data_IF_748552560642
#
_entry.id   IF_748552560642
#
_cell.length_a   1.000
_cell.length_b   1.000
_cell.length_c   1.000
_cell.angle_alpha   90.00
_cell.angle_beta   90.00
_cell.angle_gamma   90.00
#
_symmetry.space_group_name_H-M   'P 1'
#
loop_
_entity.id
_entity.type
_entity.pdbx_description
1 polymer ?
#
# COMPACT_ATOMS: atom_id res chain seq x y z
N UNK A 1 1.43 14.25 -3.18
CA UNK A 1 2.23 14.52 -1.68
C UNK A 1 3.18 16.01 -1.65
N UNK A 2 2.63 16.67 -3.23
CA UNK A 2 2.94 18.54 -2.71
C UNK A 2 2.69 19.40 -1.78
N UNK A 3 1.29 18.89 -1.42
CA UNK A 3 0.97 19.56 0.09
C UNK A 3 1.32 19.42 1.13
N UNK A 4 1.33 17.88 1.18
CA UNK A 4 2.73 17.78 2.79
C UNK A 4 3.65 18.38 2.82
N UNK A 5 5.30 18.40 1.55
CA UNK A 5 6.13 18.65 1.97
C UNK A 5 6.42 20.24 1.44
N UNK A 6 5.22 20.39 0.37
CA UNK A 6 6.00 22.32 0.00
C UNK A 6 5.15 23.12 1.07
N UNK A 7 4.10 22.65 0.93
CA UNK A 7 2.74 23.90 1.48
C UNK A 7 1.67 22.82 2.13
N UNK A 8 2.38 23.17 3.77
CA UNK A 8 1.89 22.64 4.68
C UNK A 8 0.26 23.43 5.32
N UNK A 9 0.75 24.69 4.90
CA UNK A 9 -0.67 25.66 5.44
C UNK A 9 -1.81 24.90 4.57
N UNK A 10 -1.48 25.04 3.43
CA UNK A 10 -2.92 24.65 2.29
C UNK A 10 -3.09 23.23 3.16
N UNK A 11 -2.05 22.54 3.51
CA UNK A 11 -2.32 20.53 3.99
C UNK A 11 -3.17 20.83 5.15
N UNK A 12 -2.97 21.67 6.29
CA UNK A 12 -3.16 22.07 7.64
C UNK A 12 -5.02 22.69 7.25
N UNK A 13 -5.08 23.84 6.04
CA UNK A 13 -6.64 24.16 5.90
C UNK A 13 -7.17 22.92 5.37
N UNK A 14 -6.97 22.27 4.37
CA UNK A 14 -7.75 21.08 3.84
C UNK A 14 -7.72 19.88 4.38
N UNK A 15 -7.07 19.79 5.18
CA UNK A 15 -7.17 18.35 6.16
C UNK A 15 -6.83 18.41 7.61
N UNK A 16 -7.31 19.57 8.48
CA UNK A 16 -7.56 19.88 9.22
C UNK A 16 -9.32 19.39 10.24
N UNK A 17 -8.64 18.58 11.58
CA UNK A 17 -9.87 17.74 11.71
C UNK A 17 -10.12 18.41 13.45
N UNK A 18 -10.11 19.54 13.49
CA UNK A 18 -10.25 20.25 14.61
C UNK A 18 -12.08 20.75 14.77
N UNK A 19 -12.89 20.38 13.63
CA UNK A 19 -14.46 20.24 13.58
C UNK A 19 -14.86 18.48 13.68
N UNK A 20 -13.91 17.45 13.81
CA UNK A 20 -14.42 16.34 13.97
C UNK A 20 -14.14 15.88 15.56
N UNK A 21 -15.11 15.29 16.09
CA UNK A 21 -15.32 14.56 17.49
C UNK A 21 -14.89 13.44 17.03
N UNK A 22 -13.31 12.65 16.96
CA UNK A 22 -13.24 11.65 16.91
C UNK A 22 -13.85 10.50 18.19
N UNK A 23 -14.22 11.07 18.65
CA UNK A 23 -14.26 9.82 19.75
C UNK A 23 -16.50 10.00 19.90
N UNK A 24 -16.80 10.62 19.27
CA UNK A 24 -18.42 10.90 18.69
C UNK A 24 -18.46 9.27 18.49
N UNK A 25 -18.46 8.41 17.54
CA UNK A 25 -18.74 7.38 17.33
C UNK A 25 -17.80 6.20 17.82
N UNK A 26 -18.26 5.13 18.50
CA UNK A 26 -17.65 4.23 19.55
C UNK A 26 -16.87 3.02 18.30
N UNK A 27 -15.48 2.83 18.65
CA UNK A 27 -14.58 2.26 18.26
C UNK A 27 -15.55 0.32 17.04
N UNK A 28 -16.43 0.24 18.21
CA UNK A 28 -17.49 -1.43 17.73
C UNK A 28 -18.09 -0.77 15.82
N UNK A 29 -18.04 0.66 16.11
CA UNK A 29 -18.87 0.67 14.73
C UNK A 29 -18.06 1.27 13.49
N UNK A 30 -16.87 1.47 13.78
CA UNK A 30 -15.78 1.67 13.12
C UNK A 30 -14.78 1.03 12.59
N UNK A 31 -14.68 -0.28 13.14
CA UNK A 31 -13.79 -1.49 13.38
C UNK A 31 -14.67 -2.14 12.13
N UNK A 32 -14.16 -2.89 10.77
CA UNK A 32 -14.69 -3.47 9.72
C UNK A 32 -13.57 -4.72 10.01
N UNK A 33 -13.99 -5.63 11.23
CA UNK A 33 -12.86 -6.33 12.07
C UNK A 33 -12.87 -7.22 11.13
N UNK A 34 -13.86 -8.26 10.33
CA UNK A 34 -14.04 -8.99 9.63
C UNK A 34 -12.97 -9.09 8.36
N UNK A 35 -13.24 -7.74 7.22
CA UNK A 35 -12.79 -7.51 5.96
C UNK A 35 -11.24 -7.10 6.78
N UNK A 36 -10.78 -6.67 7.60
CA UNK A 36 -9.59 -5.97 8.30
C UNK A 36 -8.56 -7.53 8.39
N UNK A 37 -9.01 -8.93 8.74
CA UNK A 37 -8.61 -10.00 9.46
C UNK A 37 -8.60 -10.63 8.08
N UNK A 38 -9.39 -10.85 7.51
CA UNK A 38 -9.52 -11.73 5.95
C UNK A 38 -8.24 -11.17 5.41
N UNK A 39 -7.76 -9.39 5.01
CA UNK A 39 -7.03 -9.06 4.15
C UNK A 39 -5.61 -9.31 4.62
N UNK A 40 -5.52 -9.07 6.07
CA UNK A 40 -4.38 -9.61 7.27
C UNK A 40 -3.71 -11.33 6.26
N UNK A 41 -4.96 -12.13 6.47
CA UNK A 41 -4.80 -13.53 6.33
C UNK A 41 -4.09 -13.69 4.85
N UNK A 42 -4.77 -13.29 3.99
CA UNK A 42 -4.57 -12.91 2.61
C UNK A 42 -3.28 -12.50 2.55
N UNK A 43 -2.88 -10.68 3.03
CA UNK A 43 -1.45 -10.25 2.58
C UNK A 43 -0.43 -11.74 3.08
N UNK A 44 -0.46 -12.16 4.72
CA UNK A 44 0.37 -13.16 5.04
C UNK A 44 0.45 -14.83 3.87
N UNK A 45 -0.12 -14.97 3.41
CA UNK A 45 -0.66 -16.09 2.56
C UNK A 45 0.24 -15.47 1.27
N UNK A 46 0.11 -14.10 0.58
CA UNK A 46 0.64 -13.85 -0.44
C UNK A 46 1.73 -13.32 -0.44
N UNK A 47 2.39 -12.77 0.96
CA UNK A 47 3.93 -12.52 0.95
C UNK A 47 4.80 -13.66 0.73
N UNK A 48 4.60 -14.77 1.63
CA UNK A 48 4.86 -15.80 1.64
C UNK A 48 5.30 -16.99 0.11
N UNK A 49 3.72 -16.67 -0.55
CA UNK A 49 3.51 -16.91 -1.61
C UNK A 49 4.93 -16.32 -2.38
N UNK A 50 5.13 -15.21 -2.57
CA UNK A 50 6.16 -14.25 -3.28
C UNK A 50 7.11 -14.59 -3.30
N UNK A 51 7.92 -14.53 -2.02
CA UNK A 51 9.17 -14.71 -1.68
C UNK A 51 9.90 -15.99 -2.53
N UNK A 52 9.39 -16.82 -2.67
CA UNK A 52 9.77 -18.17 -3.63
C UNK A 52 9.88 -17.78 -4.93
N UNK A 53 8.79 -17.50 -5.52
CA UNK A 53 8.87 -17.27 -6.59
C UNK A 53 9.66 -16.03 -7.36
N UNK A 54 9.83 -14.77 -6.53
CA UNK A 54 10.59 -14.26 -6.61
C UNK A 54 12.22 -14.64 -6.48
N UNK A 55 12.16 -15.12 -5.21
CA UNK A 55 13.75 -16.00 -5.64
C UNK A 55 14.49 -17.28 -6.64
N UNK A 56 13.04 -17.65 -7.79
CA UNK A 56 13.09 -18.13 -9.01
C UNK A 56 13.59 -17.30 -10.08
N UNK A 57 12.88 -15.95 -9.89
CA UNK A 57 13.11 -15.53 -11.18
C UNK A 57 14.33 -14.61 -11.06
N UNK A 58 15.16 -14.29 -9.77
CA UNK A 58 16.26 -13.44 -9.32
C UNK A 58 17.63 -14.70 -9.87
N UNK A 59 17.45 -16.04 -9.68
CA UNK A 59 17.98 -16.61 -10.63
C UNK A 59 18.28 -16.59 -12.46
N UNK A 60 17.54 -16.51 -12.98
CA UNK A 60 17.27 -16.23 -14.20
C UNK A 60 17.41 -14.79 -14.90
N UNK A 61 17.07 -14.01 -13.86
CA UNK A 61 17.03 -12.13 -14.67
C UNK A 61 18.62 -11.83 -15.42
N UNK A 62 20.04 -12.59 -14.89
CA UNK A 62 20.87 -12.38 -15.59
C UNK A 62 21.20 -12.80 -17.16
N UNK A 63 19.77 -13.34 -17.61
CA UNK A 63 20.11 -14.20 -19.11
C UNK A 63 19.13 -13.88 -19.85
N UNK A 64 18.16 -12.94 -19.46
CA UNK A 64 16.73 -12.27 -20.55
C UNK A 64 16.70 -10.97 -20.31
N UNK A 65 16.26 -9.98 -20.30
CA UNK A 65 15.96 -8.67 -20.32
C UNK A 65 14.52 -8.42 -19.71
N UNK A 66 13.63 -9.64 -20.11
CA UNK A 66 12.22 -9.66 -19.86
C UNK A 66 12.19 -9.95 -18.41
N UNK A 67 12.80 -10.97 -17.60
CA UNK A 67 13.22 -11.54 -16.42
C UNK A 67 13.51 -10.24 -15.24
N UNK A 68 14.66 -9.21 -16.07
CA UNK A 68 14.45 -8.22 -15.00
C UNK A 68 13.87 -7.30 -14.61
N UNK A 69 12.38 -7.16 -15.55
CA UNK A 69 11.03 -6.25 -15.76
C UNK A 69 10.45 -7.26 -14.68
N UNK A 70 10.18 -8.36 -14.89
CA UNK A 70 9.57 -9.64 -13.95
C UNK A 70 10.28 -8.76 -12.50
N UNK A 71 10.96 -9.62 -12.31
CA UNK A 71 11.64 -9.27 -11.09
C UNK A 71 11.15 -7.66 -10.48
N UNK A 72 11.64 -6.13 -10.83
CA UNK A 72 11.37 -5.56 -10.70
C UNK A 72 10.17 -5.40 -10.50
N UNK A 73 8.98 -5.74 -11.35
CA UNK A 73 7.71 -6.19 -11.05
C UNK A 73 7.10 -6.65 -9.44
N UNK A 74 7.78 -7.52 -9.19
CA UNK A 74 7.74 -8.76 -8.02
C UNK A 74 8.43 -7.69 -7.12
N UNK A 75 9.91 -6.75 -7.12
CA UNK A 75 10.15 -6.09 -5.94
C UNK A 75 8.98 -5.26 -5.87
N UNK A 76 8.31 -4.29 -6.35
CA UNK A 76 6.84 -3.59 -6.56
C UNK A 76 6.02 -3.92 -5.53
N UNK A 77 5.30 -5.54 -6.13
CA UNK A 77 4.22 -6.01 -5.41
C UNK A 77 4.45 -6.59 -3.99
N UNK A 78 5.88 -6.79 -3.54
CA UNK A 78 6.23 -7.01 -2.10
C UNK A 78 5.93 -5.81 -0.95
N UNK A 79 6.49 -4.58 -1.97
CA UNK A 79 6.49 -2.95 -1.93
C UNK A 79 4.57 -2.96 -1.39
N UNK A 80 4.11 -2.99 -2.50
CA UNK A 80 2.39 -3.25 -2.21
C UNK A 80 2.00 -3.84 -1.05
N UNK A 81 2.53 -5.02 -1.07
CA UNK A 81 1.83 -6.25 -0.18
C UNK A 81 2.09 -5.49 1.33
N UNK A 82 3.25 -4.60 1.64
CA UNK A 82 3.55 -4.88 3.06
C UNK A 82 2.38 -3.32 3.24
N UNK A 83 2.25 -2.26 2.20
CA UNK A 83 1.42 -1.11 2.55
C UNK A 83 -0.17 -1.87 2.81
N UNK A 84 -1.09 -2.49 1.31
CA UNK A 84 -1.86 -2.84 1.81
C UNK A 84 -2.58 -4.31 2.20
N UNK A 85 -1.67 -4.80 2.46
CA UNK A 85 -2.30 -6.38 3.11
C UNK A 85 -1.47 -6.43 4.61
N UNK A 86 -0.34 -5.49 5.05
CA UNK A 86 -0.32 -5.33 6.21
C UNK A 86 -0.84 -3.69 7.30
N UNK A 87 0.09 -3.13 6.75
CA UNK A 87 -0.32 -1.36 6.98
C UNK A 87 -1.89 -1.34 7.03
N UNK A 88 -2.23 -1.24 6.25
CA UNK A 88 -3.92 -1.10 5.93
C UNK A 88 -4.91 -1.68 6.90
N UNK A 89 -5.00 -2.61 6.91
CA UNK A 89 -5.35 -3.74 7.54
C UNK A 89 -5.27 -3.73 9.27
N UNK A 90 -4.30 -3.64 9.53
CA UNK A 90 -3.82 -3.53 11.07
C UNK A 90 -4.46 -1.89 11.55
N UNK A 91 -4.11 -0.85 10.56
CA UNK A 91 -5.11 0.41 11.18
C UNK A 91 -6.48 0.35 11.00
N UNK A 92 -6.95 -0.42 10.00
CA UNK A 92 -8.97 -1.08 9.96
C UNK A 92 -8.95 -1.42 11.26
N UNK A 93 -8.01 -2.70 11.64
CA UNK A 93 -8.40 -3.36 13.12
C UNK A 93 -8.22 -2.57 14.10
N UNK A 94 -7.57 -1.35 14.40
CA UNK A 94 -7.79 0.13 15.11
C UNK A 94 -8.75 0.77 15.22
N UNK A 95 -9.43 0.60 14.10
CA UNK A 95 -10.58 1.28 13.80
C UNK A 95 -9.81 2.96 13.47
N UNK A 96 -8.38 2.74 13.27
CA UNK A 96 -8.15 4.45 12.76
C UNK A 96 -8.31 4.84 11.69
N UNK A 97 -9.32 6.44 12.08
CA UNK A 97 -9.75 7.24 10.72
C UNK A 97 -8.62 8.31 10.53
N UNK A 98 -8.30 8.81 9.49
CA UNK A 98 -7.78 9.94 8.83
C UNK A 98 -7.11 10.74 9.88
N UNK A 99 -7.75 11.22 10.38
CA UNK A 99 -7.84 12.30 11.60
C UNK A 99 -7.00 11.86 12.97
N UNK A 100 -7.01 10.11 13.06
CA UNK A 100 -5.82 9.57 14.28
C UNK A 100 -4.49 10.11 13.51
N UNK A 101 -4.02 9.16 12.57
CA UNK A 101 -2.27 9.15 12.14
C UNK A 101 -2.44 9.92 10.85
N UNK A 102 -2.85 11.27 10.42
CA UNK A 102 -3.18 11.63 9.29
C UNK A 102 -1.89 11.82 8.50
N UNK A 103 -0.45 11.89 9.06
CA UNK A 103 0.69 11.87 8.02
C UNK A 103 1.14 10.13 7.65
N UNK A 104 0.90 9.31 8.39
CA UNK A 104 0.91 7.80 8.13
C UNK A 104 -0.04 7.30 6.97
N UNK A 105 -1.58 7.82 7.38
CA UNK A 105 -2.43 7.26 7.01
C UNK A 105 -2.07 8.23 5.05
N UNK A 106 -1.83 9.16 4.84
CA UNK A 106 -1.26 10.20 4.06
C UNK A 106 -0.27 9.70 3.47
N UNK A 107 1.01 9.29 3.77
CA UNK A 107 1.64 8.87 3.44
C UNK A 107 1.74 7.60 2.61
N UNK A 108 0.85 6.70 3.31
CA UNK A 108 0.98 5.35 2.86
C UNK A 108 -0.09 4.67 1.73
N UNK A 109 -1.21 5.75 1.76
CA UNK A 109 -2.34 5.59 0.24
C UNK A 109 -1.45 6.73 -0.31
N UNK A 110 -0.30 7.27 -0.28
CA UNK A 110 0.18 8.28 -1.29
C UNK A 110 1.48 7.13 -2.38
N UNK A 111 1.87 6.20 -1.20
CA UNK A 111 2.66 5.08 -1.56
C UNK A 111 1.96 3.91 -2.26
N UNK A 112 0.54 2.96 -1.86
CA UNK A 112 -0.03 2.74 -2.24
C UNK A 112 -0.41 3.07 -3.72
N UNK A 113 -0.56 3.95 -3.65
CA UNK A 113 -1.42 4.67 -5.46
C UNK A 113 0.69 4.59 -6.15
N UNK A 114 1.40 5.06 -5.49
CA UNK A 114 2.95 4.82 -6.54
C UNK A 114 3.32 3.82 -6.94
N UNK A 115 2.62 2.71 -5.97
CA UNK A 115 2.93 1.62 -6.31
C UNK A 115 2.17 0.61 -7.47
N UNK A 116 0.99 0.93 -7.33
CA UNK A 116 -0.51 0.43 -8.38
C UNK A 116 0.07 1.10 -9.89
N UNK A 117 1.02 2.26 -9.85
CA UNK A 117 0.68 2.79 -11.53
C UNK A 117 1.91 2.18 -12.02
N UNK A 118 2.95 2.20 -10.87
CA UNK A 118 4.29 1.42 -11.38
C UNK A 118 4.35 0.25 -11.79
N UNK A 119 3.59 -0.65 -10.96
CA UNK A 119 3.27 -1.99 -11.19
C UNK A 119 2.17 -1.91 -13.27
N UNK A 120 1.66 -1.50 -12.85
CA UNK A 120 0.13 -1.13 -14.47
C UNK A 120 1.23 -0.66 -15.54
N UNK A 121 2.32 0.21 -15.06
CA UNK A 121 3.20 0.84 -16.55
C UNK A 121 4.12 -0.27 -16.47
N UNK A 122 4.77 -1.69 -15.48
CA UNK A 122 5.83 -2.17 -15.69
C UNK A 122 4.95 -3.33 -16.99
N UNK A 123 3.80 -3.87 -16.35
CA UNK A 123 2.55 -4.54 -16.90
C UNK A 123 3.11 -4.49 -18.39
N UNK A 124 2.25 -3.30 -19.07
CA UNK A 124 1.92 -3.24 -20.14
C UNK A 124 3.46 -2.88 -20.77
N UNK A 125 4.60 -2.23 -20.46
CA UNK A 125 6.10 -2.32 -21.12
C UNK A 125 5.88 -3.72 -21.50
N UNK A 126 6.09 -4.89 -20.51
CA UNK A 126 6.58 -6.49 -20.66
C UNK A 126 5.12 -7.02 -21.68
N UNK A 127 3.88 -6.20 -21.82
CA UNK A 127 3.33 -7.08 -22.80
C UNK A 127 3.75 -6.06 -24.22
N UNK A 128 4.30 -5.26 -24.27
CA UNK A 128 4.98 -4.41 -25.49
C UNK A 128 6.22 -5.47 -26.14
N UNK A 129 6.90 -5.91 -25.10
CA UNK A 129 7.89 -6.63 -25.42
C UNK A 129 7.68 -8.47 -25.96
N UNK A 130 6.79 -8.72 -25.89
CA UNK A 130 6.55 -9.79 -26.34
C UNK A 130 5.83 -9.98 -27.50
#
# INVERSE_FOLDING_TARGET
MELLLFNHQEYERLYNCTNLVIDSIPIEKRRLTLLALINLILGIIYFLLYLPCLFSIWKQHWKNDCYTILLFIGIVDIVGLIITGFIHPILALLGAVFCSYPTLIFIAGGLAKFVLVAESTANLVSLMKI
#
